data_IF_833023768188
#
_entry.id   IF_833023768188
#
_cell.length_a   1.000
_cell.length_b   1.000
_cell.length_c   1.000
_cell.angle_alpha   90.00
_cell.angle_beta   90.00
_cell.angle_gamma   90.00
#
_symmetry.space_group_name_H-M   'P 1'
#
loop_
_entity.id
_entity.type
_entity.pdbx_description
1 polymer ?
#
# COMPACT_ATOMS: atom_id res chain seq x y z
N UNK A 1 1.34 -32.74 26.00
CA UNK A 1 2.06 -31.78 26.75
C UNK A 1 3.67 -31.58 25.99
N UNK A 2 4.63 -32.53 25.50
CA UNK A 2 5.99 -31.45 25.18
C UNK A 2 5.34 -31.14 23.65
N UNK A 3 4.39 -31.31 22.36
CA UNK A 3 4.07 -30.58 21.50
C UNK A 3 3.42 -29.64 21.58
N UNK A 4 2.63 -29.00 22.66
CA UNK A 4 2.10 -27.73 23.26
C UNK A 4 3.57 -27.13 23.87
N UNK A 5 4.33 -27.63 24.40
CA UNK A 5 5.15 -26.46 24.62
C UNK A 5 6.23 -26.33 23.54
N UNK A 6 6.60 -27.51 22.68
CA UNK A 6 7.30 -26.93 21.29
C UNK A 6 6.66 -25.48 20.80
N UNK A 7 5.32 -25.92 20.87
CA UNK A 7 4.46 -24.92 19.81
C UNK A 7 4.63 -23.68 20.45
N UNK A 8 4.43 -23.34 21.66
CA UNK A 8 4.65 -22.02 23.12
C UNK A 8 5.59 -21.49 22.84
N UNK A 9 7.27 -22.50 22.09
CA UNK A 9 8.38 -22.01 21.97
C UNK A 9 8.31 -21.56 20.59
N UNK A 10 8.54 -21.90 19.73
CA UNK A 10 8.01 -21.63 18.54
C UNK A 10 7.32 -20.55 18.50
N UNK A 11 6.31 -20.09 18.86
CA UNK A 11 5.17 -18.83 18.64
C UNK A 11 6.17 -17.96 19.24
N UNK A 12 6.76 -18.34 20.79
CA UNK A 12 8.00 -16.85 21.31
C UNK A 12 8.99 -16.42 20.62
N UNK A 13 9.47 -17.42 19.26
CA UNK A 13 10.06 -16.82 18.28
C UNK A 13 10.06 -16.60 16.84
N UNK A 14 8.90 -16.58 16.51
CA UNK A 14 8.15 -16.46 15.26
C UNK A 14 7.87 -15.12 14.82
N UNK A 15 8.45 -14.31 13.71
CA UNK A 15 7.49 -13.31 13.30
C UNK A 15 6.09 -13.99 12.14
N UNK A 16 5.21 -13.34 12.19
CA UNK A 16 3.90 -13.55 11.74
C UNK A 16 3.59 -12.31 10.71
N UNK A 17 3.65 -12.31 9.48
CA UNK A 17 2.78 -10.96 8.90
C UNK A 17 2.11 -11.86 8.14
N UNK A 18 0.85 -11.31 8.09
CA UNK A 18 -0.71 -11.30 7.22
C UNK A 18 -0.69 -10.69 6.28
N UNK A 19 -0.94 -10.72 5.29
CA UNK A 19 -1.68 -9.50 4.04
C UNK A 19 -2.35 -10.22 2.90
N UNK A 20 -2.78 -9.62 2.41
CA UNK A 20 -3.41 -9.98 1.06
C UNK A 20 -2.86 -9.39 -0.23
N UNK A 21 -3.25 -10.32 -1.33
CA UNK A 21 -2.65 -9.68 -2.39
C UNK A 21 -3.25 -8.90 -3.16
N UNK A 22 -4.64 -8.36 -2.98
CA UNK A 22 -5.25 -7.26 -3.11
C UNK A 22 -7.03 -7.89 -2.63
N UNK A 23 -7.52 -6.45 -3.03
CA UNK A 23 -9.02 -6.66 -2.43
C UNK A 23 -10.00 -7.34 -3.73
N UNK A 24 -11.36 -6.84 -3.54
CA UNK A 24 -12.46 -7.55 -4.21
C UNK A 24 -13.05 -6.07 -4.51
N UNK A 25 -14.05 -5.74 -5.84
CA UNK A 25 -14.76 -4.66 -5.66
C UNK A 25 -16.03 -4.66 -5.18
N UNK A 26 -16.49 -6.21 -5.71
CA UNK A 26 -17.75 -6.91 -5.29
C UNK A 26 -18.86 -6.29 -5.71
N UNK A 27 -19.06 -5.22 -6.09
CA UNK A 27 -20.32 -4.55 -7.04
C UNK A 27 -20.01 -2.69 -6.54
N UNK A 28 -18.73 -2.64 -5.83
CA UNK A 28 -18.44 -1.05 -5.42
C UNK A 28 -18.26 -0.22 -6.79
N UNK A 29 -18.63 0.76 -7.20
CA UNK A 29 -17.99 1.28 -8.27
C UNK A 29 -18.43 0.86 -9.89
N UNK A 30 -19.78 -0.49 -9.62
CA UNK A 30 -20.56 -1.05 -10.99
C UNK A 30 -19.55 -1.80 -11.17
N UNK A 31 -18.17 -2.04 -10.29
CA UNK A 31 -16.77 -3.34 -10.49
C UNK A 31 -17.14 -4.82 -10.17
N UNK A 32 -16.06 -5.42 -10.21
CA UNK A 32 -16.38 -6.70 -9.94
C UNK A 32 -14.54 -7.21 -9.84
N UNK A 33 -14.38 -7.96 -8.78
CA UNK A 33 -12.99 -8.79 -9.36
C UNK A 33 -11.95 -7.25 -8.50
N UNK A 34 -11.13 -7.33 -9.01
CA UNK A 34 -9.36 -6.81 -9.19
C UNK A 34 -8.86 -5.73 -10.16
N UNK A 35 -8.09 -5.09 -10.05
CA UNK A 35 -7.04 -4.81 -10.80
C UNK A 35 -7.59 -3.15 -11.52
N UNK A 36 -8.24 -2.18 -10.38
CA UNK A 36 -8.83 -1.20 -9.94
C UNK A 36 -8.36 0.15 -9.16
N UNK A 37 -7.92 0.94 -9.06
CA UNK A 37 -7.05 1.58 -8.77
C UNK A 37 -7.78 2.13 -7.32
N UNK A 38 -8.96 1.87 -6.94
CA UNK A 38 -9.97 2.45 -6.01
C UNK A 38 -9.07 1.14 -4.66
N UNK A 39 -9.40 2.06 -3.22
CA UNK A 39 -9.19 1.41 -1.94
C UNK A 39 -9.95 0.39 -1.89
N UNK A 40 -10.65 -0.48 -2.07
CA UNK A 40 -11.16 -1.24 -1.93
C UNK A 40 -10.22 -2.59 -2.57
N UNK A 41 -10.34 -2.29 -3.32
CA UNK A 41 -9.19 -3.33 -4.19
C UNK A 41 -7.63 -3.02 -4.31
N UNK A 42 -6.79 -2.18 -3.72
CA UNK A 42 -5.82 -1.90 -3.81
C UNK A 42 -5.63 -1.74 -2.16
N UNK A 43 -6.12 -0.80 -1.05
CA UNK A 43 -5.98 -0.94 0.35
C UNK A 43 -5.56 -2.15 0.84
N UNK A 44 -5.20 -3.31 1.31
CA UNK A 44 -5.06 -4.61 1.75
C UNK A 44 -4.97 -4.48 3.62
N UNK A 45 -5.71 -5.32 4.29
CA UNK A 45 -4.94 -5.42 5.34
C UNK A 45 -3.28 -6.19 5.19
N UNK A 46 -2.52 -5.14 6.36
CA UNK A 46 -1.38 -5.83 6.50
C UNK A 46 -1.36 -5.91 8.46
N UNK A 47 -1.06 -7.14 8.76
CA UNK A 47 -0.89 -7.23 10.11
C UNK A 47 0.38 -8.26 10.25
N UNK A 48 1.56 -7.51 11.45
CA UNK A 48 2.71 -7.96 12.05
C UNK A 48 2.12 -8.42 13.41
N UNK A 49 2.96 -9.51 13.73
CA UNK A 49 2.69 -10.15 15.27
C UNK A 49 4.65 -10.33 14.94
N UNK A 50 5.58 -9.81 15.72
CA UNK A 50 6.90 -10.38 15.88
C UNK A 50 7.07 -10.88 17.28
N UNK A 51 8.06 -11.51 17.44
CA UNK A 51 8.17 -12.49 18.62
C UNK A 51 8.54 -11.46 19.82
N UNK A 52 8.50 -12.47 21.22
CA UNK A 52 8.89 -11.37 22.10
C UNK A 52 10.21 -10.83 22.46
N UNK A 53 11.11 -12.17 21.83
CA UNK A 53 12.52 -11.47 21.81
C UNK A 53 12.95 -10.50 20.84
N UNK A 54 12.13 -10.01 20.17
CA UNK A 54 12.26 -8.56 19.51
C UNK A 54 11.92 -7.43 20.27
N UNK A 55 11.27 -7.83 21.59
CA UNK A 55 10.58 -6.39 22.04
C UNK A 55 11.35 -5.44 22.72
N UNK A 56 12.48 -6.22 22.82
CA UNK A 56 13.96 -4.80 23.43
C UNK A 56 14.45 -4.03 21.93
N UNK A 57 14.25 -4.28 21.18
CA UNK A 57 14.22 -3.51 19.51
C UNK A 57 13.14 -3.07 19.14
N UNK A 58 12.16 -2.79 19.78
CA UNK A 58 11.17 -2.17 19.31
C UNK A 58 10.07 -1.37 20.42
N UNK A 59 10.02 0.09 19.67
CA UNK A 59 9.75 1.63 19.92
C UNK A 59 8.03 1.28 20.25
N UNK A 60 7.25 0.83 19.25
CA UNK A 60 6.13 0.83 19.08
C UNK A 60 5.47 -0.10 20.05
N UNK A 61 4.17 -0.13 20.60
CA UNK A 61 3.54 -0.82 21.60
C UNK A 61 2.48 -1.96 20.77
N UNK A 62 2.39 -3.08 21.43
CA UNK A 62 1.86 -3.86 21.23
C UNK A 62 0.74 -3.56 20.86
N UNK A 63 -0.06 -4.17 19.88
CA UNK A 63 -1.78 -3.63 19.02
C UNK A 63 -1.27 -2.35 19.28
N UNK A 64 -0.90 -1.69 18.87
CA UNK A 64 -0.93 -0.53 18.02
C UNK A 64 -1.11 -0.48 16.51
N UNK A 65 -1.64 0.70 15.52
CA UNK A 65 -1.73 0.89 14.19
C UNK A 65 -0.09 1.97 13.99
N UNK A 66 0.10 1.66 12.58
CA UNK A 66 1.19 2.51 12.10
C UNK A 66 0.72 3.27 11.22
N UNK A 67 0.54 4.80 11.13
CA UNK A 67 0.05 5.27 10.00
C UNK A 67 0.62 5.25 8.68
N UNK A 68 2.01 5.02 8.55
CA UNK A 68 2.40 5.31 7.55
C UNK A 68 2.43 4.24 6.13
N UNK A 69 2.85 4.77 5.12
CA UNK A 69 2.10 3.97 3.98
C UNK A 69 3.13 3.41 3.80
N UNK A 70 2.62 2.00 3.45
CA UNK A 70 3.33 0.45 3.75
C UNK A 70 2.54 -0.04 2.09
N UNK A 71 3.19 -0.98 1.36
CA UNK A 71 3.36 -1.54 0.31
C UNK A 71 3.74 -3.13 -0.26
N UNK A 72 2.96 -3.90 -0.59
CA UNK A 72 3.79 -5.29 -0.81
C UNK A 72 4.81 -5.51 -1.02
N UNK A 73 5.72 -4.40 -1.53
CA UNK A 73 7.03 -4.38 -1.70
C UNK A 73 7.63 -4.78 -0.86
N UNK A 74 7.34 -4.16 0.25
CA UNK A 74 8.15 -3.80 1.85
C UNK A 74 8.08 -5.34 2.62
N UNK A 75 7.12 -6.51 1.91
CA UNK A 75 7.68 -7.53 2.83
C UNK A 75 8.55 -8.57 2.85
N UNK A 76 9.08 -8.71 1.68
CA UNK A 76 10.55 -8.88 1.45
C UNK A 76 11.61 -8.76 1.88
N UNK A 77 12.11 -7.34 1.91
CA UNK A 77 12.60 -6.35 2.91
C UNK A 77 13.08 -6.94 4.40
N UNK A 78 11.64 -6.74 4.67
CA UNK A 78 10.80 -7.10 6.45
C UNK A 78 11.32 -8.61 6.88
N UNK A 79 11.06 -9.67 5.89
CA UNK A 79 11.31 -10.81 6.17
C UNK A 79 12.78 -11.35 6.24
N UNK A 80 13.60 -10.48 5.14
CA UNK A 80 14.93 -10.45 5.17
C UNK A 80 16.11 -10.16 6.00
N UNK A 81 15.46 -8.77 6.86
CA UNK A 81 15.62 -8.22 8.00
C UNK A 81 15.07 -8.94 9.22
N UNK A 82 14.06 -9.41 9.50
CA UNK A 82 14.00 -10.41 10.38
C UNK A 82 14.98 -11.70 10.51
N UNK A 83 15.50 -11.73 9.10
CA UNK A 83 16.06 -13.63 9.24
C UNK A 83 17.53 -13.11 9.35
N UNK A 84 18.12 -11.04 9.60
CA UNK A 84 19.39 -11.24 9.82
C UNK A 84 20.01 -11.27 8.49
N UNK A 85 19.35 -11.25 6.84
CA UNK A 85 20.07 -10.87 5.84
C UNK A 85 20.21 -9.76 5.60
N UNK A 86 21.41 -9.49 5.13
CA UNK A 86 21.82 -7.94 4.47
C UNK A 86 21.30 -8.09 3.12
N UNK A 87 20.54 -6.93 2.60
CA UNK A 87 19.93 -6.99 1.45
C UNK A 87 20.93 -5.47 1.09
N UNK A 88 21.47 -5.66 -0.75
CA UNK A 88 22.22 -4.60 -1.40
C UNK A 88 20.89 -2.82 -0.80
N UNK A 89 22.09 -1.87 -1.05
CA UNK A 89 20.88 -0.90 -0.98
C UNK A 89 20.72 -0.21 -2.22
N UNK A 90 19.72 0.61 -2.34
CA UNK A 90 19.41 0.66 -4.07
C UNK A 90 20.02 1.91 -4.86
N UNK A 91 21.08 2.62 -4.29
CA UNK A 91 22.60 3.66 -4.79
C UNK A 91 23.37 2.59 -4.74
N UNK A 92 23.60 1.19 -4.56
CA UNK A 92 24.95 0.42 -4.91
C UNK A 92 24.23 -1.00 -5.93
N UNK A 93 23.23 -1.55 -5.90
CA UNK A 93 22.98 -2.13 -6.84
C UNK A 93 22.08 -2.15 -7.76
N UNK A 94 21.43 -2.96 -8.98
CA UNK A 94 20.36 -2.84 -9.81
C UNK A 94 19.07 -3.97 -8.83
N UNK A 95 20.06 -4.99 -8.20
CA UNK A 95 18.87 -6.33 -7.64
C UNK A 95 18.41 -5.62 -6.55
N UNK A 96 18.77 -4.60 -6.01
CA UNK A 96 17.88 -3.88 -4.92
C UNK A 96 16.52 -3.83 -4.69
N UNK A 97 16.04 -4.07 -3.34
CA UNK A 97 14.46 -4.43 -3.84
C UNK A 97 13.98 -2.97 -3.87
N UNK A 98 12.93 -2.43 -4.51
CA UNK A 98 12.04 -1.54 -4.31
C UNK A 98 11.67 -1.02 -2.91
N UNK A 99 11.20 -2.21 -2.16
CA UNK A 99 10.41 -2.12 -0.87
C UNK A 99 11.59 -1.42 0.06
N UNK A 100 11.24 -1.12 1.82
CA UNK A 100 12.32 -0.60 2.93
C UNK A 100 11.60 -1.85 3.92
N UNK A 101 12.70 -2.30 4.49
CA UNK A 101 11.80 -2.88 6.07
C UNK A 101 10.67 -2.56 6.45
N UNK A 102 9.98 -2.89 7.20
CA UNK A 102 8.87 -2.89 8.04
C UNK A 102 9.35 -2.64 9.33
N UNK A 103 10.08 -3.39 9.88
CA UNK A 103 10.98 -3.37 10.79
C UNK A 103 11.65 -2.00 11.35
N UNK A 104 11.92 -1.45 10.39
CA UNK A 104 12.37 -0.19 10.60
C UNK A 104 11.18 0.87 11.13
N UNK A 105 10.28 1.02 10.95
CA UNK A 105 9.02 1.74 11.74
C UNK A 105 8.92 1.15 12.97
N UNK A 106 8.68 -0.03 13.21
CA UNK A 106 9.09 -0.89 14.76
C UNK A 106 9.72 -0.28 15.62
N UNK A 107 10.83 0.01 14.88
CA UNK A 107 12.44 0.15 15.77
C UNK A 107 12.53 1.79 15.90
N UNK A 108 12.17 2.40 15.14
CA UNK A 108 12.00 4.38 15.27
C UNK A 108 11.31 4.91 14.67
N UNK A 109 9.27 4.94 15.20
CA UNK A 109 8.39 5.43 14.50
C UNK A 109 8.50 6.81 13.75
N UNK A 110 9.49 7.39 14.22
CA UNK A 110 10.00 8.66 13.64
C UNK A 110 11.12 8.34 12.48
N UNK A 111 11.52 7.58 12.02
CA UNK A 111 12.70 6.83 10.90
C UNK A 111 11.87 7.67 9.60
N UNK A 112 12.77 8.42 8.68
CA UNK A 112 12.53 9.19 7.41
C UNK A 112 11.81 7.78 6.81
N UNK A 113 10.42 8.00 6.25
CA UNK A 113 9.91 7.00 5.45
C UNK A 113 9.32 7.91 3.89
N UNK A 114 8.40 6.88 2.71
CA UNK A 114 8.19 7.19 1.95
C UNK A 114 6.75 8.42 2.81
N UNK A 115 6.76 9.22 1.34
CA UNK A 115 5.42 10.49 1.35
C UNK A 115 4.63 10.19 0.51
N UNK A 116 4.75 9.18 -0.22
CA UNK A 116 3.54 8.69 -1.14
C UNK A 116 4.07 7.20 -1.94
N UNK A 117 3.20 6.60 -2.24
CA UNK A 117 3.14 5.18 -2.94
C UNK A 117 2.59 5.50 -4.33
N UNK A 118 3.29 4.36 -5.21
CA UNK A 118 2.62 4.47 -6.77
C UNK A 118 2.07 3.21 -6.98
N UNK A 119 0.79 2.97 -7.74
CA UNK A 119 0.58 1.92 -7.70
C UNK A 119 0.17 1.41 -9.62
N UNK A 120 0.61 0.66 -9.88
CA UNK A 120 0.28 0.31 -11.20
C UNK A 120 -0.71 -0.59 -11.90
N UNK A 121 -1.51 -0.91 -13.04
CA UNK A 121 -1.72 -1.92 -13.38
C UNK A 121 -1.16 -1.85 -15.34
N UNK A 122 -0.75 -3.12 -16.11
CA UNK A 122 -0.08 -2.86 -17.10
C UNK A 122 -0.34 -4.60 -17.62
N UNK A 123 -1.07 -4.66 -18.40
CA UNK A 123 -1.83 -6.04 -18.71
C UNK A 123 -1.98 -5.96 -20.65
N UNK A 124 -0.88 -6.79 -20.73
CA UNK A 124 -0.73 -6.67 -22.53
C UNK A 124 -1.90 -7.14 -23.06
N UNK A 125 -2.04 -6.64 -24.02
CA UNK A 125 -4.02 -6.96 -24.45
C UNK A 125 -4.80 -7.18 -24.17
N UNK A 126 -5.20 -6.58 -22.67
CA UNK A 126 -6.43 -6.22 -22.12
C UNK A 126 -6.67 -4.66 -22.46
N UNK A 127 -7.27 -4.06 -23.55
CA UNK A 127 -7.51 -2.86 -23.62
C UNK A 127 -7.02 -1.55 -23.01
N UNK A 128 -8.28 -1.13 -22.42
CA UNK A 128 -8.31 0.33 -21.82
C UNK A 128 -7.95 0.14 -20.48
N UNK A 129 -7.78 -0.87 -19.74
CA UNK A 129 -7.36 -1.60 -18.14
C UNK A 129 -6.21 -0.67 -17.65
N UNK A 130 -5.11 -0.22 -18.26
CA UNK A 130 -4.08 -0.12 -18.07
C UNK A 130 -4.27 1.69 -17.19
N UNK A 131 -3.80 1.87 -16.25
CA UNK A 131 -3.41 2.81 -15.26
C UNK A 131 -2.42 3.09 -14.04
N UNK A 132 -1.80 3.99 -13.98
CA UNK A 132 -1.11 4.50 -13.05
C UNK A 132 -1.88 5.28 -11.91
N UNK A 133 -1.65 5.18 -10.55
CA UNK A 133 -1.97 5.81 -9.60
C UNK A 133 -1.30 6.29 -8.51
N UNK A 134 -1.06 7.39 -7.68
CA UNK A 134 -0.44 7.96 -7.12
C UNK A 134 -0.88 7.93 -5.95
N UNK A 135 -0.84 7.69 -4.64
CA UNK A 135 -1.46 8.36 -3.11
C UNK A 135 -0.59 8.58 -2.24
N UNK A 136 -0.95 9.81 -1.67
CA UNK A 136 -0.42 10.39 -0.31
C UNK A 136 -0.41 9.54 1.09
N UNK A 137 -2.09 9.14 0.97
CA UNK A 137 -3.10 8.47 1.83
C UNK A 137 -3.91 9.65 2.13
N UNK A 138 -4.06 10.33 1.12
CA UNK A 138 -4.89 11.36 1.82
C UNK A 138 -5.59 12.04 1.03
N UNK A 139 -4.64 12.03 -0.75
CA UNK A 139 -5.35 12.44 -2.21
C UNK A 139 -4.88 10.92 -2.57
N UNK A 140 -5.84 10.97 -3.64
CA UNK A 140 -5.41 9.59 -5.12
C UNK A 140 -5.58 10.22 -6.10
N UNK A 141 -4.32 10.35 -7.14
CA UNK A 141 -4.68 10.91 -8.51
C UNK A 141 -4.22 9.44 -9.28
N UNK A 142 -5.06 9.25 -10.44
CA UNK A 142 -5.46 7.84 -11.39
C UNK A 142 -5.29 8.22 -12.70
N UNK A 143 -4.58 7.90 -13.57
CA UNK A 143 -4.08 7.87 -15.03
C UNK A 143 -4.82 6.57 -15.76
N UNK A 144 -5.92 6.40 -16.64
CA UNK A 144 -5.60 5.76 -17.58
C UNK A 144 -4.54 5.87 -18.78
N UNK A 145 -3.82 5.04 -18.95
CA UNK A 145 -2.85 5.46 -19.81
C UNK A 145 -3.50 5.00 -21.08
N UNK A 146 -4.53 4.73 -21.48
CA UNK A 146 -4.89 4.13 -23.09
C UNK A 146 -5.69 5.63 -23.62
N UNK A 147 -6.32 6.40 -22.34
CA UNK A 147 -7.78 6.88 -22.31
C UNK A 147 -7.49 8.32 -22.38
N UNK A 148 -6.28 8.33 -21.79
CA UNK A 148 -6.22 9.42 -21.12
C UNK A 148 -6.55 10.15 -19.90
N UNK A 149 -7.98 9.13 -19.71
CA UNK A 149 -8.72 9.86 -18.52
C UNK A 149 -7.52 9.75 -16.94
N UNK A 150 -8.04 11.25 -16.20
CA UNK A 150 -7.65 11.36 -14.99
C UNK A 150 -8.74 11.54 -14.10
N UNK A 151 -8.20 10.93 -12.94
CA UNK A 151 -9.95 10.72 -11.68
C UNK A 151 -8.54 11.27 -10.46
N UNK A 152 -9.26 12.49 -9.99
CA UNK A 152 -8.90 13.15 -8.20
C UNK A 152 -9.66 12.78 -7.04
N UNK A 153 -9.21 12.06 -6.14
CA UNK A 153 -9.45 11.77 -4.80
C UNK A 153 -9.34 12.44 -3.88
N UNK A 154 -9.95 13.13 -2.94
CA UNK A 154 -9.53 13.51 -1.57
C UNK A 154 -9.96 12.33 -0.68
N UNK A 155 -9.05 11.54 -0.29
CA UNK A 155 -9.67 10.22 0.49
C UNK A 155 -9.69 10.54 2.18
N UNK A 156 -9.70 11.81 2.39
CA UNK A 156 -9.86 12.46 3.81
C UNK A 156 -11.30 12.41 4.07
N UNK A 157 -12.09 13.04 2.97
CA UNK A 157 -13.38 13.63 2.42
C UNK A 157 -14.33 12.72 2.09
N UNK A 158 -13.78 11.43 1.42
CA UNK A 158 -14.38 10.96 0.00
C UNK A 158 -13.39 9.56 -0.27
N UNK A 159 -13.86 9.29 0.93
CA UNK A 159 -12.72 7.21 1.29
C UNK A 159 -13.38 6.35 0.47
N UNK A 160 -14.33 6.60 0.12
CA UNK A 160 -15.21 5.56 -0.95
C UNK A 160 -14.60 5.86 -2.29
N UNK A 161 -14.00 7.14 -3.27
CA UNK A 161 -13.37 7.45 -4.18
C UNK A 161 -15.08 7.83 -5.17
N UNK A 162 -15.92 8.28 -4.69
CA UNK A 162 -17.13 8.48 -5.47
C UNK A 162 -17.01 9.71 -6.04
N UNK A 163 -15.98 10.74 -5.36
CA UNK A 163 -16.09 12.45 -6.31
C UNK A 163 -14.82 12.61 -6.74
N UNK A 164 -14.97 12.33 -8.37
CA UNK A 164 -13.86 12.68 -9.02
C UNK A 164 -13.79 14.26 -8.91
N UNK A 165 -12.79 14.94 -8.39
CA UNK A 165 -12.37 16.45 -8.56
C UNK A 165 -11.49 16.62 -9.66
N UNK A 166 -11.23 16.06 -10.70
CA UNK A 166 -10.64 16.06 -12.04
C UNK A 166 -11.79 16.58 -12.84
N UNK A 167 -13.07 15.62 -12.79
CA UNK A 167 -13.80 15.74 -13.86
C UNK A 167 -14.71 17.27 -13.24
N UNK A 168 -14.64 17.65 -11.97
CA UNK A 168 -15.55 19.16 -11.50
C UNK A 168 -14.28 20.16 -11.97
N UNK A 169 -13.12 20.14 -12.09
CA UNK A 169 -12.29 21.50 -12.22
C UNK A 169 -12.37 21.58 -14.05
N UNK A 170 -12.63 20.17 -14.83
CA UNK A 170 -12.97 20.57 -16.21
C UNK A 170 -14.26 20.96 -16.37
N UNK A 171 -15.39 21.12 -15.89
CA UNK A 171 -17.14 21.41 -15.60
C UNK A 171 -16.83 22.82 -15.84
N UNK A 172 -15.85 23.49 -14.25
CA UNK A 172 -16.07 24.90 -14.29
C UNK A 172 -15.24 25.85 -15.28
N UNK A 173 -14.28 25.10 -15.86
CA UNK A 173 -13.39 25.55 -17.03
C UNK A 173 -14.36 26.09 -18.44
N UNK A 174 -15.40 25.49 -18.39
CA UNK A 174 -16.06 25.01 -19.29
C UNK A 174 -17.28 26.39 -19.73
N UNK A 175 -17.71 26.88 -18.45
CA UNK A 175 -18.79 28.00 -18.57
C UNK A 175 -18.22 29.46 -18.70
N UNK A 176 -17.22 29.50 -19.78
CA UNK A 176 -16.62 30.83 -19.72
C UNK A 176 -16.66 31.12 -21.25
N UNK A 177 -17.97 30.98 -22.39
CA UNK A 177 -17.63 30.95 -23.29
C UNK A 177 -19.37 30.58 -23.98
N UNK A 178 -20.32 32.04 -23.38
CA UNK A 178 -21.43 31.86 -24.15
C UNK A 178 -21.59 33.27 -24.38
N UNK A 179 -21.13 33.87 -25.30
CA UNK A 179 -21.73 35.64 -25.76
C UNK A 179 -22.58 35.83 -27.02
N UNK A 180 -23.86 36.13 -25.76
CA UNK A 180 -25.28 36.51 -26.90
C UNK A 180 -24.27 37.55 -27.81
#
# INVERSE_FOLDING_TARGET
LQRMRAATQEWAQTLVLYCSDHGDALGDHDLWGKGHPYEQVASIPLYMRWPTAMDSGVAVARNSTVQQLVELRDVFPTLADAAGLTLPAPADDEDAPDGVSLLALLRDPETPWRDELMLELAVCGFGDYNWVALTDGHSKYVRHLNTGEEQLFDLDHDPYETRDLAALKQSAGTEGVATH
#
